data_IF_353874382145
#
_entry.id   IF_353874382145
#
_cell.length_a   1.000
_cell.length_b   1.000
_cell.length_c   1.000
_cell.angle_alpha   90.00
_cell.angle_beta   90.00
_cell.angle_gamma   90.00
#
_symmetry.space_group_name_H-M   'P 1'
#
loop_
_entity.id
_entity.type
_entity.pdbx_description
1 polymer ?
#
# COMPACT_ATOMS: atom_id res chain seq x y z
N UNK A 1 -18.57 5.44 5.77
CA UNK A 1 -18.58 3.76 5.71
C UNK A 1 -16.68 3.59 6.09
N UNK A 2 -16.38 2.65 6.77
CA UNK A 2 -14.63 2.75 7.59
C UNK A 2 -14.17 1.87 5.87
N UNK A 3 -13.09 2.82 5.90
CA UNK A 3 -12.30 2.66 4.56
C UNK A 3 -12.20 1.51 4.18
N UNK A 4 -11.61 0.54 2.99
CA UNK A 4 -11.64 -0.47 2.64
C UNK A 4 -10.48 -1.20 3.33
N UNK A 5 -10.33 -2.23 3.30
CA UNK A 5 -9.40 -3.24 4.08
C UNK A 5 -8.37 -3.34 2.38
N UNK A 6 -7.02 -3.09 2.19
CA UNK A 6 -6.06 -3.18 1.46
C UNK A 6 -6.41 -4.92 0.94
N UNK A 7 -6.90 -6.13 1.67
CA UNK A 7 -6.73 -6.91 1.03
C UNK A 7 -8.20 -7.31 0.39
N UNK A 8 -9.29 -6.46 0.62
CA UNK A 8 -10.66 -6.71 0.10
C UNK A 8 -10.34 -5.75 -1.72
N UNK A 9 -9.35 -4.98 -1.50
CA UNK A 9 -9.01 -3.90 -2.76
C UNK A 9 -8.33 -4.65 -3.85
N UNK A 10 -6.91 -5.34 -3.11
CA UNK A 10 -5.47 -5.30 -3.40
C UNK A 10 -5.12 -6.54 -3.13
N UNK A 11 -6.10 -7.80 -2.88
CA UNK A 11 -5.70 -9.01 -2.28
C UNK A 11 -4.33 -9.16 -2.70
N UNK A 12 -4.05 -9.70 -4.24
CA UNK A 12 -2.77 -10.02 -4.75
C UNK A 12 -1.63 -9.04 -4.09
N UNK A 13 -1.46 -7.48 -4.07
CA UNK A 13 -0.46 -6.81 -3.41
C UNK A 13 -0.57 -7.15 -2.33
N UNK A 14 -1.11 -7.82 -1.39
CA UNK A 14 -0.98 -7.96 0.41
C UNK A 14 0.16 -8.86 -0.19
N UNK A 15 -0.71 -10.10 -0.86
CA UNK A 15 0.42 -11.59 -1.16
C UNK A 15 1.99 -11.32 -1.68
N UNK A 16 1.83 -10.61 -2.16
CA UNK A 16 3.47 -10.08 -2.76
C UNK A 16 3.78 -9.28 -1.64
N UNK A 17 3.72 -8.50 -1.01
CA UNK A 17 4.11 -7.45 0.21
C UNK A 17 4.64 -8.64 1.29
N UNK A 18 3.61 -9.41 1.34
CA UNK A 18 3.91 -10.82 2.66
C UNK A 18 5.20 -11.74 2.26
N UNK A 19 5.49 -12.13 1.01
CA UNK A 19 6.18 -12.87 0.19
C UNK A 19 8.10 -11.75 0.54
N UNK A 20 7.34 -10.51 0.00
CA UNK A 20 8.98 -9.64 0.16
C UNK A 20 9.28 -9.08 1.38
N UNK A 21 8.47 -9.08 2.30
CA UNK A 21 8.95 -8.91 3.73
C UNK A 21 9.37 -10.11 4.27
N UNK A 22 9.16 -11.38 4.13
CA UNK A 22 10.30 -12.95 4.57
C UNK A 22 10.96 -12.97 3.46
N UNK A 23 11.00 -12.25 2.54
CA UNK A 23 13.47 -12.38 1.73
C UNK A 23 13.42 -11.77 2.43
N UNK A 24 13.05 -10.65 3.16
CA UNK A 24 14.14 -9.24 3.76
C UNK A 24 13.97 -9.32 4.97
N UNK A 25 13.76 -10.75 5.49
CA UNK A 25 13.68 -10.75 7.08
C UNK A 25 12.68 -9.67 7.95
N UNK A 26 11.68 -9.26 7.34
CA UNK A 26 11.17 -8.02 8.31
C UNK A 26 9.76 -8.66 8.94
N UNK A 27 9.65 -9.91 9.48
CA UNK A 27 8.42 -10.69 9.53
C UNK A 27 7.35 -9.72 10.76
N UNK A 28 8.14 -9.00 11.37
CA UNK A 28 7.31 -8.02 12.16
C UNK A 28 5.99 -7.13 11.36
N UNK A 29 6.12 -6.98 10.24
CA UNK A 29 5.59 -6.31 9.13
C UNK A 29 4.22 -7.04 8.67
N UNK A 30 4.67 -8.36 8.53
CA UNK A 30 3.68 -9.42 8.14
C UNK A 30 2.24 -9.27 8.52
N UNK A 31 2.52 -8.98 10.05
CA UNK A 31 1.25 -9.16 10.90
C UNK A 31 0.33 -7.74 10.44
N UNK A 32 1.10 -7.08 10.23
CA UNK A 32 0.18 -5.59 9.83
C UNK A 32 -0.40 -5.43 8.88
N UNK A 33 -0.07 -6.25 7.99
CA UNK A 33 -0.41 -6.23 6.42
C UNK A 33 -1.99 -6.86 6.39
N UNK A 34 -2.15 -7.52 7.40
CA UNK A 34 -3.86 -7.86 7.49
C UNK A 34 -4.71 -7.02 7.78
N UNK A 35 -4.48 -5.97 8.62
CA UNK A 35 -5.27 -5.21 8.90
C UNK A 35 -5.20 -3.43 8.36
N UNK A 36 -4.70 -3.40 7.29
CA UNK A 36 -4.17 -2.33 6.27
C UNK A 36 -5.56 -1.96 5.79
N UNK A 37 -5.75 -0.25 6.07
CA UNK A 37 -6.83 0.09 5.29
C UNK A 37 -6.45 1.06 4.36
N UNK A 38 -7.56 1.31 3.03
CA UNK A 38 -6.69 2.40 2.43
C UNK A 38 -7.43 4.02 2.83
N UNK A 39 -7.03 4.81 3.61
CA UNK A 39 -7.41 5.79 3.86
C UNK A 39 -7.56 6.72 3.00
N UNK A 40 -6.47 6.98 2.84
CA UNK A 40 -6.79 8.32 1.36
C UNK A 40 -5.42 7.77 0.18
N UNK A 41 -5.98 7.30 -0.67
CA UNK A 41 -5.30 7.79 -2.48
C UNK A 41 -4.43 9.00 -2.43
N UNK A 42 -3.28 8.49 -2.96
CA UNK A 42 -2.67 10.00 -2.98
C UNK A 42 -3.10 10.41 -4.73
N UNK A 43 -3.28 11.60 -4.43
CA UNK A 43 -3.54 12.60 -5.68
C UNK A 43 -2.36 13.72 -6.31
N UNK A 44 -1.58 12.88 -6.27
CA UNK A 44 0.02 13.92 -6.78
C UNK A 44 -0.20 14.38 -8.29
N UNK A 45 -1.32 13.47 -8.95
CA UNK A 45 -0.90 13.54 -10.21
C UNK A 45 -0.20 12.89 -11.35
N UNK A 46 0.71 12.43 -11.01
CA UNK A 46 1.49 11.52 -11.65
C UNK A 46 0.75 10.25 -12.06
N UNK A 47 0.72 10.25 -13.52
CA UNK A 47 0.09 8.85 -13.97
C UNK A 47 0.42 7.65 -13.74
N UNK A 48 1.86 7.12 -13.53
CA UNK A 48 2.70 6.04 -12.57
C UNK A 48 2.43 6.01 -11.15
N UNK A 49 1.92 6.90 -10.64
CA UNK A 49 1.54 6.55 -9.29
C UNK A 49 0.39 6.44 -8.67
N UNK A 50 0.31 5.33 -7.41
CA UNK A 50 -1.16 4.41 -7.16
C UNK A 50 -1.11 4.10 -5.60
N UNK A 51 0.05 4.89 -4.93
CA UNK A 51 0.54 4.87 -3.58
C UNK A 51 -0.63 5.48 -2.95
N UNK A 52 -0.98 4.79 -1.38
CA UNK A 52 -1.88 5.42 -0.68
C UNK A 52 -1.59 5.70 0.80
N UNK A 53 -2.12 6.22 1.47
CA UNK A 53 -1.98 6.37 3.28
C UNK A 53 -2.58 5.19 3.55
N UNK A 54 -2.17 4.24 5.12
CA UNK A 54 -2.55 3.55 5.60
C UNK A 54 -2.87 4.04 7.13
N UNK A 55 -2.98 5.55 7.51
CA UNK A 55 -3.42 6.07 8.69
C UNK A 55 -3.32 7.68 7.90
N UNK A 56 -4.51 8.17 9.27
CA UNK A 56 -4.99 9.64 8.82
C UNK A 56 -3.83 10.77 8.55
N UNK A 57 -2.81 10.20 9.76
CA UNK A 57 -1.65 11.12 9.05
C UNK A 57 -0.31 10.44 9.33
N UNK A 58 -0.02 11.02 7.91
CA UNK A 58 1.35 10.21 7.45
C UNK A 58 2.59 10.87 7.71
N UNK A 59 3.36 10.36 8.87
CA UNK A 59 4.59 10.82 9.20
C UNK A 59 5.65 10.26 9.13
N UNK A 60 6.78 9.98 7.92
CA UNK A 60 7.59 9.10 7.23
C UNK A 60 8.42 9.27 8.57
N UNK A 61 9.06 8.45 8.98
CA UNK A 61 10.39 8.13 10.02
C UNK A 61 11.54 7.31 8.93
N UNK A 62 10.93 6.32 9.10
CA UNK A 62 11.68 5.59 8.41
C UNK A 62 11.06 4.40 6.63
N UNK A 63 11.74 4.00 5.88
CA UNK A 63 11.40 3.76 4.47
C UNK A 63 12.10 2.34 4.58
N UNK A 64 11.19 1.35 3.81
CA UNK A 64 11.60 -0.19 3.34
C UNK A 64 11.17 -0.33 1.99
N UNK A 65 12.24 -0.24 1.11
CA UNK A 65 11.68 -0.84 -0.06
C UNK A 65 12.13 -2.26 -0.74
N UNK A 66 10.80 -2.77 -0.75
CA UNK A 66 10.60 -4.06 -1.28
C UNK A 66 10.93 -4.61 -2.87
N UNK A 67 11.97 -5.61 -2.71
CA UNK A 67 12.66 -6.33 -4.13
C UNK A 67 11.59 -6.04 -4.97
N UNK A 68 10.42 -6.12 -5.58
CA UNK A 68 9.56 -6.04 -6.48
C UNK A 68 9.94 -6.33 -7.77
N UNK A 69 9.58 -7.55 -8.26
CA UNK A 69 9.96 -7.71 -9.66
C UNK A 69 9.39 -6.57 -10.73
N UNK A 70 8.14 -6.12 -10.43
CA UNK A 70 7.69 -4.76 -11.07
C UNK A 70 7.18 -3.61 -10.27
N UNK A 71 7.80 -2.88 -11.25
CA UNK A 71 7.52 -1.30 -10.53
C UNK A 71 8.53 -0.89 -9.50
N UNK A 72 8.06 -0.25 -8.23
CA UNK A 72 8.79 0.09 -7.09
C UNK A 72 6.96 -0.04 -5.89
N UNK A 73 7.97 -0.89 -4.83
CA UNK A 73 6.89 -0.75 -4.24
C UNK A 73 7.96 -0.42 -2.72
N UNK A 74 7.79 0.32 -2.04
CA UNK A 74 8.04 1.19 -0.99
C UNK A 74 6.79 1.03 0.63
N UNK A 75 7.28 0.72 1.46
CA UNK A 75 6.68 0.66 2.46
C UNK A 75 6.98 1.57 3.84
N UNK A 76 6.49 3.01 3.79
CA UNK A 76 6.82 3.92 4.96
C UNK A 76 6.73 3.23 6.28
N UNK A 77 7.56 4.01 6.87
CA UNK A 77 6.74 3.99 8.51
C UNK A 77 7.16 4.66 9.13
N UNK A 78 6.20 5.12 10.53
CA UNK A 78 6.39 5.79 11.17
C UNK A 78 7.08 5.96 12.36
N UNK A 79 7.33 6.87 13.30
CA UNK A 79 7.93 6.38 14.82
C UNK A 79 7.67 5.61 15.30
N UNK A 80 6.62 4.81 15.09
CA UNK A 80 6.26 4.14 16.20
C UNK A 80 6.43 2.71 15.83
N UNK A 81 6.89 2.87 14.52
CA UNK A 81 7.13 1.70 13.32
C UNK A 81 5.54 0.73 12.82
N UNK A 82 4.45 1.53 12.31
CA UNK A 82 3.64 1.40 12.05
C UNK A 82 3.28 2.01 10.58
N UNK A 83 3.08 1.31 9.44
CA UNK A 83 2.97 1.41 7.76
C UNK A 83 1.83 2.16 7.82
N UNK A 84 2.56 3.29 7.79
CA UNK A 84 1.59 4.42 6.88
C UNK A 84 0.97 5.16 6.05
N UNK A 85 2.21 4.81 5.06
CA UNK A 85 2.03 5.32 3.72
C UNK A 85 2.62 3.68 2.80
N UNK A 86 2.07 3.63 2.18
CA UNK A 86 2.61 2.64 0.72
C UNK A 86 2.46 3.06 -0.74
N UNK A 87 4.10 3.47 -1.12
CA UNK A 87 4.26 3.56 -2.42
C UNK A 87 4.26 2.38 -3.46
N UNK A 88 3.47 2.99 -4.41
CA UNK A 88 3.11 1.92 -5.37
C UNK A 88 3.22 2.77 -6.63
N UNK A 89 4.57 2.93 -7.42
CA UNK A 89 5.06 3.18 -8.54
C UNK A 89 5.37 2.30 -9.70
N UNK A 90 4.93 2.69 -10.97
CA UNK A 90 4.43 1.59 -12.49
C UNK A 90 3.89 0.70 -12.44
N UNK A 91 3.08 0.39 -11.65
CA UNK A 91 1.96 -0.63 -11.47
C UNK A 91 0.89 -0.53 -11.77
N UNK A 92 0.69 -0.56 -13.17
CA UNK A 92 -1.21 -0.53 -13.98
C UNK A 92 -1.88 -1.77 -13.55
N UNK A 93 -1.33 -2.34 -13.26
CA UNK A 93 -2.34 -3.97 -12.43
C UNK A 93 -2.77 -3.27 -10.83
N UNK A 94 -1.97 -2.28 -9.94
CA UNK A 94 -2.55 -1.54 -8.88
C UNK A 94 -3.65 -0.27 -9.06
N UNK A 95 -3.30 0.31 -9.88
CA UNK A 95 -3.71 1.60 -10.38
C UNK A 95 -5.65 1.18 -11.00
N UNK A 96 -5.18 0.54 -11.47
CA UNK A 96 -6.39 -0.81 -12.64
C UNK A 96 -7.74 -0.68 -10.85
N UNK A 97 -7.07 -1.37 -10.01
CA UNK A 97 -7.75 -1.88 -9.17
C UNK A 97 -8.72 -0.82 -8.29
N UNK A 98 -7.56 0.13 -7.48
CA UNK A 98 -7.98 1.18 -7.11
C UNK A 98 -8.93 1.95 -7.84
N UNK A 99 -8.73 2.05 -9.06
CA UNK A 99 -9.54 3.34 -10.24
C UNK A 99 -10.98 2.42 -9.92
N UNK A 100 -11.02 0.90 -10.64
CA UNK A 100 -12.23 -0.03 -10.36
C UNK A 100 -12.79 0.70 -9.08
N UNK A 101 -12.50 0.32 -8.35
CA UNK A 101 -13.07 0.34 -6.81
C UNK A 101 -13.78 1.98 -6.31
N UNK A 102 -13.27 2.51 -6.72
CA UNK A 102 -12.91 4.12 -6.54
C UNK A 102 -14.20 4.68 -7.47
N UNK A 103 -14.17 4.24 -8.37
CA UNK A 103 -15.30 4.89 -9.36
C UNK A 103 -16.52 3.62 -9.67
N UNK A 104 -16.05 2.95 -8.84
CA UNK A 104 -17.65 1.27 -9.05
C UNK A 104 -18.51 2.15 -7.73
N UNK A 105 -18.00 2.51 -6.73
CA UNK A 105 -18.51 3.52 -5.66
C UNK A 105 -19.47 4.91 -5.89
N UNK A 106 -18.96 5.69 -6.98
CA UNK A 106 -19.82 6.63 -7.04
C UNK A 106 -21.28 6.23 -8.16
N UNK A 107 -21.31 5.26 -8.91
CA UNK A 107 -22.44 4.53 -9.22
C UNK A 107 -23.66 3.93 -8.29
#
# INVERSE_FOLDING_TARGET
>A
MPSPMVSEVLPDLIDEMAALLREIGAEPLIEKLASLRIETVCDCGDENCSSFATLDEVKVDNSIELPAMEGYLIIDLNAANEICFIEVLNRPDVKYLLEEHYLGQQR
#
